data_IF_439473910558
#
_entry.id   IF_439473910558
#
_cell.length_a   1.000
_cell.length_b   1.000
_cell.length_c   1.000
_cell.angle_alpha   90.00
_cell.angle_beta   90.00
_cell.angle_gamma   90.00
#
_symmetry.space_group_name_H-M   'P 1'
#
loop_
_entity.id
_entity.type
_entity.pdbx_description
1 polymer ?
#
# COMPACT_ATOMS: atom_id res chain seq x y z
N UNK A 1 22.87 52.43 -3.44
CA UNK A 1 22.91 51.11 -2.91
C UNK A 1 21.28 50.94 -2.19
N UNK A 2 20.84 51.41 -1.19
CA UNK A 2 19.61 50.78 -0.38
C UNK A 2 18.42 50.34 -1.82
N UNK A 3 17.94 51.04 -2.64
CA UNK A 3 16.95 50.82 -3.60
C UNK A 3 16.99 49.52 -4.51
N UNK A 4 18.63 49.69 -4.63
CA UNK A 4 18.78 48.06 -5.81
C UNK A 4 18.90 46.75 -4.94
N UNK A 5 19.50 46.77 -3.49
CA UNK A 5 18.88 45.87 -2.87
C UNK A 5 17.46 45.29 -2.57
N UNK A 6 16.56 46.77 -2.57
CA UNK A 6 15.00 46.28 -2.01
C UNK A 6 14.22 45.35 -3.46
N UNK A 7 14.55 46.52 -4.97
CA UNK A 7 14.21 45.51 -5.93
C UNK A 7 15.09 44.04 -6.21
N UNK A 8 16.60 44.05 -6.00
CA UNK A 8 16.99 42.76 -5.76
C UNK A 8 15.72 41.56 -4.82
N UNK A 9 15.88 42.19 -3.67
CA UNK A 9 15.49 41.39 -2.58
C UNK A 9 13.35 40.98 -3.56
N UNK A 10 13.11 41.98 -4.05
CA UNK A 10 11.70 41.76 -4.26
C UNK A 10 11.52 40.75 -5.59
N UNK A 11 12.62 40.73 -6.49
CA UNK A 11 12.76 39.71 -7.61
C UNK A 11 13.39 38.54 -6.67
N UNK A 12 14.16 38.35 -6.21
CA UNK A 12 14.28 36.71 -5.42
C UNK A 12 13.37 36.67 -4.53
N UNK A 13 12.14 36.74 -4.09
CA UNK A 13 10.61 36.60 -3.34
C UNK A 13 9.85 36.29 -4.50
N UNK A 14 10.09 37.02 -5.30
CA UNK A 14 9.04 36.95 -6.79
C UNK A 14 9.24 35.75 -7.14
N UNK A 15 10.87 35.52 -8.35
CA UNK A 15 11.44 33.91 -8.43
C UNK A 15 11.59 33.22 -7.88
N UNK A 16 11.29 33.13 -6.58
CA UNK A 16 11.06 31.77 -4.65
C UNK A 16 9.99 31.52 -5.00
N UNK A 17 8.91 32.70 -5.32
CA UNK A 17 7.14 31.88 -5.31
C UNK A 17 6.54 31.23 -6.76
N UNK A 18 7.55 31.51 -7.84
CA UNK A 18 6.66 30.76 -9.17
C UNK A 18 7.36 29.01 -9.42
N UNK A 19 8.44 28.68 -8.22
CA UNK A 19 8.74 27.58 -7.68
C UNK A 19 8.02 26.28 -7.33
N UNK A 20 6.34 26.67 -6.80
CA UNK A 20 5.76 25.89 -6.35
C UNK A 20 4.26 25.12 -7.49
N UNK A 21 4.64 26.01 -8.30
CA UNK A 21 3.72 25.37 -9.93
C UNK A 21 3.42 23.88 -10.59
N UNK A 22 4.84 23.33 -10.26
CA UNK A 22 5.27 22.17 -11.15
C UNK A 22 5.37 21.03 -10.28
N UNK A 23 4.15 20.58 -9.58
CA UNK A 23 3.90 19.36 -8.83
C UNK A 23 3.80 18.61 -10.29
N UNK A 24 4.49 16.96 -10.04
CA UNK A 24 4.26 16.04 -10.88
C UNK A 24 2.83 16.03 -10.91
N UNK A 25 2.09 15.69 -12.29
CA UNK A 25 0.75 15.60 -12.58
C UNK A 25 0.97 13.72 -12.17
N UNK A 26 0.65 13.31 -10.61
CA UNK A 26 0.31 12.42 -10.46
C UNK A 26 -0.99 11.60 -11.13
N UNK A 27 -0.82 10.31 -12.08
CA UNK A 27 -1.54 9.36 -13.20
C UNK A 27 -2.97 9.52 -12.12
N UNK A 28 -3.56 10.54 -12.60
CA UNK A 28 -4.90 10.75 -11.48
C UNK A 28 -5.52 9.06 -11.49
N UNK A 29 -5.71 8.97 -9.78
CA UNK A 29 -6.04 7.97 -9.18
C UNK A 29 -7.60 8.56 -9.50
N UNK A 30 -8.71 7.79 -10.37
CA UNK A 30 -10.17 8.43 -10.68
C UNK A 30 -10.95 7.89 -9.68
N UNK A 31 -10.66 7.91 -8.14
CA UNK A 31 -11.13 7.31 -7.20
C UNK A 31 -10.68 7.27 -5.90
N UNK A 32 -9.54 8.22 -5.72
CA UNK A 32 -8.39 8.10 -4.73
C UNK A 32 -7.69 7.35 -3.98
N UNK A 33 -7.46 5.91 -5.03
CA UNK A 33 -6.78 4.85 -4.41
C UNK A 33 -5.26 4.71 -5.41
N UNK A 34 -4.54 4.57 -5.09
CA UNK A 34 -3.07 4.57 -5.36
C UNK A 34 -3.09 3.73 -6.51
N UNK A 35 -2.52 3.35 -7.86
CA UNK A 35 -2.38 2.68 -8.27
C UNK A 35 -1.78 0.91 -8.08
N UNK A 36 -0.52 1.35 -6.99
CA UNK A 36 0.01 0.05 -6.66
C UNK A 36 -0.74 -0.53 -5.74
N UNK A 37 -2.04 0.00 -4.97
CA UNK A 37 -2.54 -0.58 -4.16
C UNK A 37 -3.21 -1.16 -4.81
N UNK A 38 -4.45 -0.61 -6.15
CA UNK A 38 -5.20 -1.11 -6.78
C UNK A 38 -4.70 -2.31 -7.73
N UNK A 39 -3.76 -2.60 -8.29
CA UNK A 39 -3.18 -3.70 -8.55
C UNK A 39 -2.91 -4.53 -8.11
N UNK A 40 -2.43 -4.54 -6.58
CA UNK A 40 -1.84 -5.48 -5.54
C UNK A 40 -3.37 -6.04 -5.04
N UNK A 41 -4.76 -5.25 -4.94
CA UNK A 41 -5.62 -6.02 -4.81
C UNK A 41 -6.50 -6.99 -6.08
N UNK A 42 -6.05 -6.24 -6.96
CA UNK A 42 -6.63 -7.08 -8.31
C UNK A 42 -5.85 -7.97 -8.39
N UNK A 43 -4.45 -8.10 -8.07
CA UNK A 43 -3.81 -9.54 -8.24
C UNK A 43 -4.12 -10.49 -6.94
N UNK A 44 -4.40 -9.77 -5.61
CA UNK A 44 -5.32 -10.92 -4.66
C UNK A 44 -6.39 -11.25 -5.06
N UNK A 45 -7.06 -10.50 -5.50
CA UNK A 45 -8.83 -11.61 -6.37
C UNK A 45 -8.23 -12.40 -7.05
N UNK A 46 -7.65 -11.45 -8.25
CA UNK A 46 -7.07 -12.93 -9.38
C UNK A 46 -6.53 -14.33 -8.89
N UNK A 47 -5.40 -14.12 -7.75
CA UNK A 47 -4.64 -15.33 -6.86
C UNK A 47 -6.05 -16.13 -6.28
N UNK A 48 -7.00 -15.60 -5.72
CA UNK A 48 -8.07 -16.59 -5.11
C UNK A 48 -9.07 -17.16 -5.84
N UNK A 49 -9.67 -16.49 -6.68
CA UNK A 49 -10.45 -16.84 -8.33
C UNK A 49 -9.47 -17.71 -9.09
N UNK A 50 -8.46 -17.65 -9.34
CA UNK A 50 -7.37 -19.11 -10.14
C UNK A 50 -7.37 -19.90 -8.79
N UNK A 51 -6.86 -19.50 -7.68
CA UNK A 51 -7.09 -20.31 -6.92
C UNK A 51 -7.54 -21.86 -6.60
N UNK A 52 -8.93 -21.39 -6.81
CA UNK A 52 -9.91 -22.37 -6.02
C UNK A 52 -10.17 -23.58 -6.86
N UNK A 53 -9.24 -24.15 -8.12
CA UNK A 53 -9.34 -25.28 -8.69
C UNK A 53 -8.00 -25.97 -8.92
N UNK A 54 -6.86 -25.44 -7.84
CA UNK A 54 -6.11 -25.85 -7.79
C UNK A 54 -5.79 -27.06 -6.73
N UNK A 55 -4.98 -27.86 -6.81
CA UNK A 55 -4.65 -28.68 -5.90
C UNK A 55 -3.97 -27.80 -4.62
N UNK A 56 -4.41 -28.27 -3.36
CA UNK A 56 -4.03 -27.40 -1.95
C UNK A 56 -3.16 -26.91 -1.21
N UNK A 57 -1.93 -28.29 -1.70
CA UNK A 57 -0.45 -27.88 -1.71
C UNK A 57 -0.07 -26.37 -2.58
N UNK A 58 -0.85 -26.26 -3.90
CA UNK A 58 -0.21 -25.40 -4.67
C UNK A 58 -1.52 -24.14 -4.30
N UNK A 59 -2.14 -23.83 -3.77
CA UNK A 59 -3.13 -23.15 -2.47
C UNK A 59 -2.45 -22.43 -1.67
N UNK A 60 -1.58 -23.46 -0.72
CA UNK A 60 -1.04 -23.12 0.47
C UNK A 60 0.37 -22.09 -0.14
N UNK A 61 0.89 -23.01 -1.06
CA UNK A 61 2.39 -22.36 -1.94
C UNK A 61 1.80 -20.96 -2.05
N UNK A 62 0.76 -20.78 -3.29
CA UNK A 62 0.67 -19.42 -3.95
C UNK A 62 0.44 -18.42 -2.81
N UNK A 63 -0.84 -18.89 -1.60
CA UNK A 63 -1.02 -17.79 -1.12
C UNK A 63 0.04 -17.24 -0.13
N UNK A 64 0.92 -18.33 0.54
CA UNK A 64 2.04 -17.74 1.24
C UNK A 64 3.33 -17.18 0.68
N UNK A 65 3.11 -17.45 -0.49
CA UNK A 65 4.25 -16.71 -1.39
C UNK A 65 3.24 -15.02 -1.68
N UNK A 66 2.58 -14.74 -1.98
CA UNK A 66 1.93 -13.55 -2.33
C UNK A 66 1.91 -12.56 -0.92
N UNK A 67 1.35 -13.50 0.40
CA UNK A 67 1.28 -12.17 1.51
C UNK A 67 2.57 -12.12 2.43
N UNK A 68 3.40 -12.92 1.88
CA UNK A 68 5.32 -12.83 2.35
C UNK A 68 5.94 -11.73 1.97
N UNK A 69 5.36 -10.91 0.47
CA UNK A 69 5.96 -9.78 -0.31
C UNK A 69 5.10 -7.98 0.28
N UNK A 70 4.32 -8.75 1.05
CA UNK A 70 4.37 -7.78 2.68
C UNK A 70 5.26 -7.40 3.65
N UNK A 71 5.25 -6.29 3.81
CA UNK A 71 6.38 -5.81 4.58
C UNK A 71 6.54 -5.95 6.22
N UNK A 72 7.22 -7.04 6.99
CA UNK A 72 6.90 -7.09 8.45
C UNK A 72 7.21 -6.05 9.16
N UNK A 73 6.21 -5.39 9.75
CA UNK A 73 6.40 -4.30 10.95
C UNK A 73 5.13 -4.52 12.19
N UNK A 74 6.09 -3.82 13.10
CA UNK A 74 5.31 -4.10 14.10
C UNK A 74 4.30 -3.26 14.82
N UNK A 75 3.00 -3.33 15.34
CA UNK A 75 2.13 -3.08 15.56
C UNK A 75 2.22 -1.42 16.14
N UNK A 76 3.51 -1.47 16.68
CA UNK A 76 3.61 -0.08 17.90
C UNK A 76 4.15 0.86 16.82
N UNK A 77 4.85 0.40 15.58
CA UNK A 77 5.46 1.36 14.22
C UNK A 77 4.46 1.38 13.22
N UNK A 78 3.39 0.43 13.11
CA UNK A 78 2.48 0.71 12.02
C UNK A 78 1.64 0.89 12.30
N UNK A 79 0.42 1.09 13.68
CA UNK A 79 -0.82 0.97 14.10
C UNK A 79 -0.58 2.18 15.37
N UNK A 80 0.45 2.55 15.82
CA UNK A 80 0.67 3.04 16.99
C UNK A 80 -0.30 2.30 18.39
N UNK A 81 0.23 0.86 18.80
CA UNK A 81 -0.78 0.01 19.09
C UNK A 81 -0.22 -1.09 19.56
N UNK A 82 -0.01 -1.58 21.03
CA UNK A 82 0.44 -2.65 21.22
C UNK A 82 0.65 -3.92 20.70
N UNK A 83 -0.86 -4.23 20.48
CA UNK A 83 -1.51 -5.09 19.63
C UNK A 83 -2.79 -4.95 18.62
N UNK A 84 -3.30 -5.16 18.05
CA UNK A 84 -3.86 -4.55 16.64
C UNK A 84 -3.80 -5.28 15.28
N UNK A 85 -4.84 -6.47 15.29
CA UNK A 85 -5.43 -7.44 14.31
C UNK A 85 -6.07 -6.42 12.68
N UNK A 86 -4.85 -6.54 11.78
CA UNK A 86 -5.30 -5.82 10.42
C UNK A 86 -5.99 -7.31 10.35
N UNK A 87 -7.54 -6.17 9.45
CA UNK A 87 -7.93 -7.60 8.21
C UNK A 87 -7.14 -7.38 7.17
N UNK A 88 -7.76 -8.93 6.41
CA UNK A 88 -6.67 -9.07 4.86
C UNK A 88 -6.52 -7.52 4.20
N UNK A 89 -7.65 -6.69 3.98
CA UNK A 89 -7.49 -5.92 3.00
C UNK A 89 -7.01 -4.90 3.72
N UNK A 90 -6.56 -4.78 5.42
CA UNK A 90 -5.49 -3.17 5.83
C UNK A 90 -4.69 -3.77 5.24
N UNK A 91 -4.23 -5.09 5.78
CA UNK A 91 -2.51 -5.97 5.46
C UNK A 91 -2.53 -5.62 3.63
N UNK A 92 -2.74 -5.46 3.21
CA UNK A 92 -2.75 -5.73 1.62
C UNK A 92 -2.91 -3.89 1.25
N UNK A 93 -3.79 -3.06 1.31
CA UNK A 93 -3.82 -1.74 1.51
C UNK A 93 -2.36 -1.18 1.66
N UNK A 94 -1.82 -1.01 3.45
CA UNK A 94 -0.75 -0.64 3.74
C UNK A 94 0.90 -1.42 2.97
N UNK A 95 0.23 -2.62 2.82
CA UNK A 95 1.68 -3.53 2.46
C UNK A 95 2.44 -3.68 3.60
N UNK A 96 1.97 -3.33 4.75
CA UNK A 96 2.38 -3.79 5.93
C UNK A 96 1.61 -4.84 7.50
N UNK A 97 2.49 -5.51 7.51
CA UNK A 97 1.81 -6.06 9.22
C UNK A 97 2.74 -7.21 9.88
N UNK A 98 2.97 -7.15 11.27
CA UNK A 98 3.04 -8.55 11.79
C UNK A 98 2.61 -10.02 11.46
N UNK A 99 3.32 -10.61 12.55
CA UNK A 99 3.10 -12.10 12.36
C UNK A 99 1.34 -12.74 12.29
N UNK A 100 0.49 -12.17 13.42
CA UNK A 100 -1.17 -12.32 13.14
C UNK A 100 -1.68 -11.59 11.97
N UNK A 101 -1.40 -10.96 11.01
CA UNK A 101 -2.23 -9.99 10.31
C UNK A 101 -1.64 -10.69 9.01
N UNK A 102 -0.51 -11.29 8.45
CA UNK A 102 0.05 -12.03 7.53
C UNK A 102 -0.97 -13.28 7.74
N UNK A 103 -1.07 -14.58 9.30
CA UNK A 103 -1.57 -14.93 9.24
C UNK A 103 -3.12 -15.29 9.02
N UNK A 104 -3.91 -14.19 9.00
CA UNK A 104 -5.25 -13.75 8.67
C UNK A 104 -4.98 -13.59 7.67
N UNK A 105 -4.43 -12.27 6.87
CA UNK A 105 -4.59 -12.65 5.26
C UNK A 105 -4.02 -13.90 4.76
N UNK A 106 -3.20 -15.06 4.46
CA UNK A 106 -3.19 -15.95 4.68
C UNK A 106 -4.89 -17.06 5.00
N UNK A 107 -5.31 -16.99 6.28
CA UNK A 107 -6.03 -18.12 6.13
C UNK A 107 -7.59 -17.50 5.52
N UNK A 108 -8.02 -16.67 5.19
CA UNK A 108 -9.05 -15.97 4.72
C UNK A 108 -8.98 -16.57 3.04
N UNK A 109 -7.53 -15.86 2.58
CA UNK A 109 -7.43 -16.04 0.99
C UNK A 109 -8.09 -17.81 0.74
N UNK A 110 -7.16 -18.57 1.77
CA UNK A 110 -7.24 -19.62 1.58
C UNK A 110 -8.34 -20.34 1.70
N UNK A 111 -9.76 -20.08 2.77
CA UNK A 111 -10.83 -20.03 3.17
C UNK A 111 -11.90 -19.89 1.89
N UNK A 112 -11.23 -18.78 1.15
CA UNK A 112 -11.81 -18.31 -0.02
C UNK A 112 -11.61 -19.26 -1.45
N UNK A 113 -10.43 -19.91 -1.34
CA UNK A 113 -9.84 -20.57 -2.17
C UNK A 113 -10.40 -22.63 -2.09
N UNK A 114 -11.65 -22.21 -0.85
CA UNK A 114 -12.64 -23.76 -0.88
C UNK A 114 -11.32 -24.53 -0.19
N UNK A 115 -10.72 -24.28 0.69
CA UNK A 115 -9.64 -25.04 1.97
C UNK A 115 -10.58 -25.04 3.14
N UNK A 116 -11.06 -26.29 3.88
CA UNK A 116 -11.95 -26.11 4.88
C UNK A 116 -11.02 -26.11 6.19
N UNK A 117 -11.81 -24.96 6.81
CA UNK A 117 -11.56 -24.60 8.39
C UNK A 117 -11.23 -25.76 9.29
#
# INVERSE_FOLDING_TARGET
>A
MKAIFKHFFVIVVINSLIACAGAPKNPHSIDGINPETRQRIEAWKTLIEQGAKKPDIDKLNAVNDFVNKVEFVYDIYHWGKQDYWATPLQTLVTKAGDCEDLSIAKYFALTAMGISA
#
